data_IF_066629122799
#
_entry.id   IF_066629122799
#
_cell.length_a   1.000
_cell.length_b   1.000
_cell.length_c   1.000
_cell.angle_alpha   90.00
_cell.angle_beta   90.00
_cell.angle_gamma   90.00
#
_symmetry.space_group_name_H-M   'P 1'
#
loop_
_entity.id
_entity.type
_entity.pdbx_description
1 polymer ?
#
# COMPACT_ATOMS: atom_id res chain seq x y z
N UNK A 1 -1.33 -11.75 -1.54
CA UNK A 1 -0.40 -12.40 -2.53
C UNK A 1 -1.06 -11.31 -3.58
N UNK A 2 0.22 -11.06 -4.64
CA UNK A 2 -0.33 -10.24 -5.69
C UNK A 2 1.02 -10.97 -6.94
N UNK A 3 0.13 -11.22 -8.39
CA UNK A 3 1.38 -11.29 -8.91
C UNK A 3 0.61 -11.07 -10.79
N UNK A 4 0.98 -10.13 -11.44
CA UNK A 4 0.34 -10.38 -12.66
C UNK A 4 0.21 -11.52 -13.32
N UNK A 5 0.92 -12.71 -13.46
CA UNK A 5 1.53 -13.82 -14.24
C UNK A 5 0.24 -14.90 -13.63
N UNK A 6 -0.33 -15.38 -14.74
CA UNK A 6 -1.58 -16.38 -14.66
C UNK A 6 -0.56 -17.63 -13.86
N UNK A 7 -1.19 -18.56 -13.34
CA UNK A 7 -0.70 -19.96 -12.87
C UNK A 7 0.30 -19.95 -11.83
N UNK A 8 0.04 -18.82 -11.18
CA UNK A 8 0.69 -18.84 -9.90
C UNK A 8 0.83 -19.51 -8.78
N UNK A 9 -0.69 -20.84 -8.82
CA UNK A 9 -0.81 -21.54 -7.83
C UNK A 9 -1.46 -20.63 -6.53
N UNK A 10 -2.01 -19.09 -6.94
CA UNK A 10 -2.51 -18.66 -5.61
C UNK A 10 -3.87 -19.62 -5.74
N UNK A 11 -4.84 -19.14 -6.65
CA UNK A 11 -6.20 -20.40 -6.12
C UNK A 11 -5.98 -21.15 -5.52
N UNK A 12 -4.85 -22.26 -5.90
CA UNK A 12 -4.67 -23.56 -5.28
C UNK A 12 -4.48 -22.92 -3.89
N UNK A 13 -3.50 -22.65 -3.21
CA UNK A 13 -3.22 -22.06 -1.99
C UNK A 13 -4.50 -21.88 -1.36
N UNK A 14 -5.54 -20.87 -1.42
CA UNK A 14 -6.98 -20.51 -1.30
C UNK A 14 -7.63 -21.92 -1.06
N UNK A 15 -7.55 -22.99 -2.10
CA UNK A 15 -8.44 -24.38 -2.22
C UNK A 15 -7.65 -25.02 -0.58
N UNK A 16 -6.25 -25.17 -0.55
CA UNK A 16 -5.42 -25.89 0.62
C UNK A 16 -5.68 -25.56 1.65
N UNK A 17 -6.11 -23.97 1.86
CA UNK A 17 -6.41 -23.09 3.19
C UNK A 17 -7.97 -23.59 3.47
N UNK A 18 -9.08 -23.84 2.46
CA UNK A 18 -10.13 -24.20 2.70
C UNK A 18 -10.40 -25.74 2.82
N UNK A 19 -9.39 -26.45 2.55
CA UNK A 19 -9.05 -28.07 3.25
C UNK A 19 -8.58 -27.49 4.56
N UNK A 20 -7.69 -27.14 4.75
CA UNK A 20 -7.57 -27.43 5.94
C UNK A 20 -8.02 -26.60 7.18
N UNK A 21 -8.86 -25.39 7.00
CA UNK A 21 -9.85 -24.33 8.26
C UNK A 21 -10.97 -25.09 8.07
N UNK A 22 -11.44 -25.91 6.72
CA UNK A 22 -13.26 -25.82 6.95
C UNK A 22 -13.98 -25.02 6.81
N UNK A 23 -14.91 -25.35 8.15
CA UNK A 23 -16.22 -24.44 8.06
C UNK A 23 -15.47 -23.34 8.79
N UNK A 24 -14.18 -22.95 9.61
CA UNK A 24 -13.38 -21.88 10.04
C UNK A 24 -13.02 -20.87 8.81
N UNK A 25 -13.63 -21.64 7.42
CA UNK A 25 -12.64 -20.58 6.57
C UNK A 25 -13.57 -20.35 5.17
N UNK A 26 -13.94 -18.74 4.69
CA UNK A 26 -15.13 -18.50 3.71
C UNK A 26 -14.40 -18.22 2.21
N UNK A 27 -14.94 -17.63 1.50
CA UNK A 27 -14.66 -17.16 0.20
C UNK A 27 -15.70 -16.32 -0.14
N UNK A 28 -15.02 -14.56 0.44
CA UNK A 28 -15.51 -13.52 0.01
C UNK A 28 -15.61 -13.23 -1.55
N UNK A 29 -16.50 -12.28 -2.14
CA UNK A 29 -15.90 -11.40 -2.87
C UNK A 29 -15.65 -9.85 -2.83
N UNK A 30 -15.37 -9.32 -3.64
CA UNK A 30 -15.43 -7.26 -3.49
C UNK A 30 -16.56 -7.33 -3.02
N UNK A 31 -17.84 -7.46 -3.40
CA UNK A 31 -19.47 -7.30 -3.14
C UNK A 31 -19.73 -8.10 -1.78
N UNK A 32 -19.07 -8.98 -1.34
CA UNK A 32 -19.43 -9.23 0.00
C UNK A 32 -18.68 -8.84 1.20
N UNK A 33 -17.75 -8.82 1.04
CA UNK A 33 -16.90 -7.32 1.63
C UNK A 33 -17.53 -6.07 2.12
N UNK A 34 -18.12 -5.53 0.71
CA UNK A 34 -18.77 -3.84 0.98
C UNK A 34 -20.22 -3.73 1.48
N UNK A 35 -21.08 -5.37 1.46
CA UNK A 35 -22.28 -5.95 2.04
C UNK A 35 -22.05 -5.25 3.26
N UNK A 36 -23.14 -4.91 3.89
CA UNK A 36 -23.70 -4.54 5.13
C UNK A 36 -23.87 -6.14 5.95
N UNK A 37 -24.80 -6.99 5.24
CA UNK A 37 -24.79 -8.11 5.68
C UNK A 37 -23.20 -9.01 5.43
N UNK A 38 -23.63 -9.88 7.08
CA UNK A 38 -21.69 -10.27 7.46
C UNK A 38 -21.81 -11.33 7.76
N UNK A 39 -23.17 -11.61 8.12
CA UNK A 39 -23.77 -13.31 9.05
C UNK A 39 -22.58 -14.42 8.39
N UNK A 40 -22.16 -14.06 6.81
CA UNK A 40 -21.64 -15.59 6.69
C UNK A 40 -20.30 -15.78 6.56
N UNK A 41 -19.53 -14.35 7.10
CA UNK A 41 -18.26 -14.87 7.25
C UNK A 41 -17.95 -14.33 8.78
N UNK A 42 -18.68 -13.16 9.44
CA UNK A 42 -18.20 -12.91 10.45
C UNK A 42 -17.56 -13.79 11.62
N UNK A 43 -18.39 -14.87 11.97
CA UNK A 43 -17.74 -16.27 12.63
C UNK A 43 -16.85 -16.99 11.96
N UNK A 44 -16.15 -16.49 11.31
CA UNK A 44 -15.22 -17.49 10.26
C UNK A 44 -13.56 -16.92 10.91
N UNK A 45 -12.61 -18.23 10.92
CA UNK A 45 -11.27 -17.49 11.31
C UNK A 45 -10.44 -16.76 10.48
N UNK A 46 -10.81 -17.27 9.30
CA UNK A 46 -9.95 -17.12 7.90
C UNK A 46 -11.37 -16.35 6.55
N UNK A 47 -10.86 -15.02 6.30
CA UNK A 47 -11.78 -14.61 5.20
C UNK A 47 -10.86 -14.69 3.60
N UNK A 48 -11.14 -15.37 3.32
CA UNK A 48 -10.08 -15.46 1.77
C UNK A 48 -11.18 -14.63 0.93
N UNK A 49 -10.18 -13.99 0.23
CA UNK A 49 -11.05 -13.02 -1.44
C UNK A 49 -9.76 -13.71 -2.29
N UNK A 50 -10.43 -13.48 -3.67
CA UNK A 50 -9.80 -14.13 -4.60
C UNK A 50 -10.06 -12.96 -5.42
N UNK A 51 -9.11 -12.13 -6.04
CA UNK A 51 -9.21 -11.10 -7.49
C UNK A 51 -9.51 -10.19 -6.66
N UNK A 52 -9.21 -9.54 -5.66
CA UNK A 52 -9.68 -8.43 -5.05
C UNK A 52 -8.87 -7.08 -5.84
N UNK A 53 -9.88 -6.40 -5.61
CA UNK A 53 -9.51 -4.76 -6.13
C UNK A 53 -10.60 -3.88 -5.21
N UNK A 54 -9.57 -3.26 -4.33
CA UNK A 54 -10.38 -2.08 -3.10
C UNK A 54 -9.76 -0.99 -3.49
N UNK A 55 -10.05 -0.36 -4.41
CA UNK A 55 -10.06 1.00 -4.82
C UNK A 55 -10.71 1.84 -4.10
N UNK A 56 -11.11 2.03 -3.02
CA UNK A 56 -11.47 2.90 -2.26
C UNK A 56 -11.21 2.61 -1.31
N UNK A 57 -11.24 4.55 -0.33
CA UNK A 57 -10.53 4.39 0.73
C UNK A 57 -11.11 3.94 2.31
N UNK A 58 -12.23 3.95 1.92
CA UNK A 58 -13.30 2.85 2.77
C UNK A 58 -13.27 1.36 2.97
N UNK A 59 -12.95 1.07 1.70
CA UNK A 59 -12.56 -0.96 1.59
C UNK A 59 -10.94 -1.11 2.62
N UNK A 60 -10.62 0.06 2.62
CA UNK A 60 -8.82 0.21 3.13
C UNK A 60 -9.03 0.40 4.89
N UNK A 61 -9.96 1.16 5.19
CA UNK A 61 -10.04 1.49 6.01
C UNK A 61 -11.17 0.37 7.07
N UNK A 62 -11.73 -0.37 6.57
CA UNK A 62 -13.25 -1.26 6.69
C UNK A 62 -11.93 -2.33 6.97
N UNK A 63 -10.77 -2.34 6.35
CA UNK A 63 -10.07 -3.67 6.38
C UNK A 63 -8.96 -3.68 8.03
N UNK A 64 -8.52 -1.81 7.51
CA UNK A 64 -7.69 -1.81 9.01
C UNK A 64 -8.54 -1.89 10.31
N UNK A 65 -9.66 -1.76 10.67
CA UNK A 65 -10.55 -1.72 11.46
C UNK A 65 -11.04 -3.62 11.77
N UNK A 66 -11.21 -4.18 10.67
CA UNK A 66 -11.98 -5.39 11.19
C UNK A 66 -10.46 -6.19 11.31
N UNK A 67 -9.28 -6.12 10.94
CA UNK A 67 -8.17 -6.64 11.54
C UNK A 67 -7.07 -6.30 13.30
N UNK A 68 -8.00 -5.39 13.21
CA UNK A 68 -8.24 -4.82 14.91
C UNK A 68 -9.24 -5.15 15.98
N UNK A 69 -10.42 -5.02 14.86
CA UNK A 69 -11.88 -4.95 16.24
C UNK A 69 -11.57 -6.43 16.80
N UNK A 70 -12.07 -6.18 18.02
CA UNK A 70 -12.51 -7.60 18.88
C UNK A 70 -13.66 -8.00 18.90
N UNK A 71 -14.83 -7.41 18.67
CA UNK A 71 -15.73 -7.94 19.15
C UNK A 71 -16.60 -7.38 17.80
N UNK A 72 -17.90 -7.37 16.61
CA UNK A 72 -18.14 -7.40 15.48
C UNK A 72 -19.61 -7.37 15.56
N UNK A 73 -20.47 -6.61 15.06
CA UNK A 73 -21.69 -6.58 15.13
C UNK A 73 -22.27 -7.25 14.04
N UNK A 74 -23.10 -8.83 13.98
CA UNK A 74 -23.09 -9.15 12.98
C UNK A 74 -24.68 -8.38 12.28
N UNK A 75 -24.79 -8.70 11.35
CA UNK A 75 -26.10 -8.23 10.57
C UNK A 75 -26.40 -9.56 9.61
N UNK A 76 -27.67 -9.41 9.62
CA UNK A 76 -28.18 -10.39 8.68
C UNK A 76 -29.64 -9.99 8.57
N UNK A 77 -30.01 -10.70 7.02
CA UNK A 77 -31.78 -10.38 6.70
C UNK A 77 -32.72 -10.32 7.22
N UNK A 78 -33.10 -8.95 7.85
CA UNK A 78 -34.61 -9.38 8.76
C UNK A 78 -34.53 -10.22 10.33
N UNK A 79 -32.97 -10.05 10.64
CA UNK A 79 -32.72 -10.28 11.65
C UNK A 79 -32.27 -9.30 12.86
N UNK A 80 -32.43 -8.96 14.44
CA UNK A 80 -31.91 -8.42 14.97
C UNK A 80 -30.08 -8.58 15.26
N UNK A 81 -29.63 -7.52 15.17
CA UNK A 81 -27.89 -7.54 15.93
C UNK A 81 -27.59 -8.08 16.70
N UNK A 82 -26.80 -9.09 16.45
CA UNK A 82 -26.17 -9.74 17.57
C UNK A 82 -24.33 -9.13 17.48
N UNK A 83 -23.62 -8.86 18.82
CA UNK A 83 -22.12 -9.02 18.81
C UNK A 83 -21.56 -10.03 19.61
N UNK A 84 -20.92 -10.04 18.58
CA UNK A 84 -19.81 -11.33 18.54
C UNK A 84 -18.14 -11.59 18.41
N UNK A 85 -17.53 -12.08 19.30
CA UNK A 85 -15.97 -11.67 18.91
C UNK A 85 -15.02 -11.93 17.93
N UNK A 86 -14.63 -11.39 17.44
CA UNK A 86 -14.04 -11.08 16.34
C UNK A 86 -12.70 -11.71 16.11
N UNK A 87 -12.21 -12.80 15.58
CA UNK A 87 -10.78 -13.20 15.69
C UNK A 87 -10.59 -13.29 13.82
N UNK A 88 -11.07 -12.74 12.50
CA UNK A 88 -10.66 -13.29 11.65
C UNK A 88 -9.33 -12.54 11.12
N UNK A 89 -8.81 -13.46 10.24
CA UNK A 89 -7.65 -12.99 9.67
C UNK A 89 -7.90 -12.81 7.78
N UNK A 90 -7.36 -11.73 7.07
CA UNK A 90 -7.87 -11.87 5.57
C UNK A 90 -6.65 -12.44 4.90
N UNK A 91 -6.86 -13.32 3.65
CA UNK A 91 -5.98 -13.50 3.01
C UNK A 91 -6.56 -13.11 1.44
N UNK A 92 -6.09 -11.76 0.84
CA UNK A 92 -6.23 -11.50 0.10
C UNK A 92 -5.80 -11.43 -1.29
N UNK A 93 -6.12 -12.33 -1.83
CA UNK A 93 -5.40 -12.37 -3.81
C UNK A 93 -5.63 -11.51 -4.75
N UNK A 94 -4.88 -11.20 -5.37
CA UNK A 94 -5.00 -10.51 -6.72
C UNK A 94 -3.83 -10.48 -7.70
N UNK A 95 -4.40 -10.20 -9.02
CA UNK A 95 -3.77 -9.95 -10.10
C UNK A 95 -2.83 -8.52 -10.49
N UNK A 96 -3.81 -7.83 -9.74
CA UNK A 96 -2.82 -6.15 -9.95
C UNK A 96 -1.56 -6.26 -8.60
N UNK A 97 -0.51 -5.92 -9.20
CA UNK A 97 0.58 -5.59 -8.23
C UNK A 97 0.70 -4.36 -7.96
N UNK A 98 0.09 -3.49 -8.72
CA UNK A 98 0.15 -2.19 -8.19
C UNK A 98 -1.09 -1.65 -7.41
N UNK A 99 -2.28 -1.87 -7.61
CA UNK A 99 -3.51 -1.40 -6.95
C UNK A 99 -4.18 -2.32 -6.76
N UNK A 100 -3.64 -3.62 -6.21
CA UNK A 100 -4.97 -3.69 -5.76
C UNK A 100 -5.75 -3.63 -3.92
N UNK A 101 -5.38 -2.86 -3.17
CA UNK A 101 -5.69 -2.11 -1.83
C UNK A 101 -5.19 -0.82 -2.00
N UNK A 102 -5.63 0.16 -1.46
CA UNK A 102 -4.86 1.79 -0.85
C UNK A 102 -4.24 0.85 0.07
N UNK A 103 -3.14 1.33 0.61
CA UNK A 103 -2.75 1.08 1.55
C UNK A 103 -1.62 2.62 1.83
N UNK A 104 -1.93 3.57 2.98
CA UNK A 104 -0.98 3.95 2.94
C UNK A 104 0.68 4.07 3.32
N UNK A 105 1.30 5.06 3.75
CA UNK A 105 2.56 5.00 4.10
C UNK A 105 2.69 5.21 5.24
N UNK A 106 3.44 3.68 5.96
CA UNK A 106 3.59 3.74 7.74
C UNK A 106 2.67 2.82 8.35
N UNK A 107 1.56 2.27 7.05
CA UNK A 107 0.81 0.71 7.60
C UNK A 107 1.51 -0.64 7.82
N UNK A 108 1.29 -1.02 8.94
CA UNK A 108 1.85 -2.01 9.06
C UNK A 108 0.80 -3.48 9.37
N UNK A 109 -0.13 -3.17 9.47
CA UNK A 109 -0.99 -4.43 9.13
C UNK A 109 -0.95 -5.24 7.92
N UNK A 110 -0.21 -4.91 6.56
CA UNK A 110 -0.25 -5.37 5.51
C UNK A 110 1.06 -6.54 5.78
N UNK A 111 1.01 -7.78 4.94
CA UNK A 111 1.69 -8.56 4.21
C UNK A 111 1.87 -8.87 3.15
N UNK A 112 2.42 -8.23 2.07
CA UNK A 112 2.41 -8.39 0.62
C UNK A 112 3.06 -9.78 0.21
N UNK A 113 2.98 -10.64 -0.63
CA UNK A 113 4.14 -11.32 -1.09
C UNK A 113 3.61 -11.42 -2.83
N UNK A 114 4.99 -10.77 -3.93
CA UNK A 114 4.76 -11.57 -5.01
C UNK A 114 4.85 -12.86 -4.73
N UNK A 115 4.65 -13.60 -5.83
CA UNK A 115 4.00 -14.86 -6.15
C UNK A 115 4.91 -15.22 -7.82
N UNK A 116 5.83 -15.77 -7.82
CA UNK A 116 6.36 -16.46 -9.00
C UNK A 116 5.09 -17.08 -9.77
N UNK A 117 5.43 -17.59 -11.27
CA UNK A 117 4.94 -18.46 -11.46
C UNK A 117 5.31 -19.91 -11.39
N UNK A 118 4.49 -20.77 -11.14
CA UNK A 118 4.99 -22.19 -11.24
C UNK A 118 6.12 -22.93 -12.74
N UNK A 119 6.98 -23.63 -12.40
CA UNK A 119 7.74 -23.94 -13.37
C UNK A 119 6.95 -24.92 -14.20
N UNK A 120 5.96 -25.65 -13.66
CA UNK A 120 5.47 -26.98 -14.74
C UNK A 120 3.57 -26.85 -13.99
N UNK A 121 2.90 -27.25 -14.73
CA UNK A 121 1.59 -27.69 -14.56
C UNK A 121 1.69 -29.27 -14.13
N UNK A 122 0.96 -29.24 -13.23
CA UNK A 122 0.36 -30.46 -11.97
C UNK A 122 -0.93 -30.52 -11.87
N UNK A 123 -1.73 -31.20 -12.01
CA UNK A 123 -3.28 -30.95 -12.35
C UNK A 123 -3.44 -31.44 -10.86
N UNK A 124 -2.87 -32.53 -10.61
CA UNK A 124 -3.21 -32.96 -9.18
C UNK A 124 -2.01 -32.46 -8.19
N UNK A 125 -1.61 -31.19 -8.20
CA UNK A 125 -1.16 -30.56 -7.08
C UNK A 125 -2.49 -30.15 -6.06
N UNK A 126 -3.64 -29.30 -6.18
CA UNK A 126 -4.41 -29.69 -4.93
C UNK A 126 -4.49 -30.62 -4.04
N UNK A 127 -4.35 -31.72 -4.98
CA UNK A 127 -4.61 -33.44 -4.06
C UNK A 127 -3.14 -33.81 -3.65
N UNK A 128 -2.03 -33.95 -4.27
CA UNK A 128 -1.18 -33.34 -3.43
C UNK A 128 -0.93 -33.07 -2.15
N UNK A 129 -1.03 -31.85 -2.04
CA UNK A 129 -1.17 -30.71 -0.76
C UNK A 129 -2.21 -31.14 0.20
N UNK A 130 -3.23 -31.69 -0.25
CA UNK A 130 -4.37 -32.35 0.48
C UNK A 130 -3.61 -33.25 1.61
N UNK A 131 -3.03 -34.44 0.66
CA UNK A 131 -2.29 -35.60 1.50
C UNK A 131 -1.41 -34.87 2.34
N UNK A 132 -0.75 -33.76 1.97
CA UNK A 132 0.72 -33.69 3.20
C UNK A 132 -0.48 -32.56 4.18
N UNK A 133 -1.56 -32.62 4.40
CA UNK A 133 -2.11 -31.56 5.63
C UNK A 133 -1.69 -32.30 6.90
N UNK A 134 -1.97 -33.45 7.09
CA UNK A 134 -1.49 -34.19 8.42
C UNK A 134 -0.11 -33.55 8.73
N UNK A 135 1.11 -34.20 8.29
CA UNK A 135 2.19 -33.84 7.91
C UNK A 135 2.64 -32.44 8.44
N UNK A 136 1.63 -31.63 7.26
CA UNK A 136 1.70 -29.87 8.06
C UNK A 136 1.29 -29.49 8.98
N UNK A 137 -0.22 -30.43 9.34
CA UNK A 137 -0.44 -29.97 10.61
C UNK A 137 0.24 -30.31 12.10
N UNK A 138 1.35 -31.26 11.81
CA UNK A 138 1.96 -31.93 12.43
C UNK A 138 2.81 -31.22 13.04
N UNK A 139 3.77 -30.61 11.71
CA UNK A 139 4.78 -29.37 11.80
C UNK A 139 4.48 -28.17 11.96
N UNK A 140 3.20 -27.58 12.10
CA UNK A 140 2.67 -26.37 12.54
C UNK A 140 2.70 -26.68 14.08
N UNK A 141 2.45 -27.53 14.72
CA UNK A 141 2.51 -27.39 15.90
C UNK A 141 3.70 -27.72 16.90
N UNK A 142 4.42 -28.16 16.17
CA UNK A 142 5.90 -28.88 16.98
C UNK A 142 6.91 -27.65 16.82
N UNK A 143 6.65 -27.18 15.47
CA UNK A 143 7.90 -25.86 15.24
C UNK A 143 8.26 -24.88 16.05
N UNK A 144 9.65 -24.68 16.30
CA UNK A 144 9.89 -23.19 17.12
C UNK A 144 9.87 -22.00 16.11
N UNK A 145 8.76 -21.73 16.35
CA UNK A 145 8.51 -20.05 15.91
C UNK A 145 10.05 -19.10 16.60
N UNK A 146 10.46 -18.91 14.73
CA UNK A 146 11.13 -17.80 14.68
C UNK A 146 11.17 -16.52 15.09
N UNK A 147 9.91 -15.87 15.37
CA UNK A 147 9.79 -14.96 15.77
C UNK A 147 9.23 -14.83 17.13
N UNK A 148 9.22 -13.34 18.01
CA UNK A 148 8.33 -13.46 19.01
C UNK A 148 7.29 -12.07 18.87
N UNK A 149 6.37 -11.91 19.41
CA UNK A 149 5.62 -11.29 19.45
C UNK A 149 5.99 -9.77 19.61
N UNK A 150 6.22 -8.47 18.70
CA UNK A 150 6.86 -7.47 19.19
C UNK A 150 5.58 -6.19 18.70
N UNK A 151 4.37 -6.80 17.93
CA UNK A 151 3.76 -6.56 17.89
C UNK A 151 1.84 -6.63 17.57
N UNK A 152 0.99 -5.41 17.83
CA UNK A 152 -0.31 -6.62 17.33
C UNK A 152 -0.34 -7.46 16.29
N UNK A 153 0.77 -7.12 15.17
CA UNK A 153 0.06 -8.08 13.94
C UNK A 153 1.53 -8.94 14.59
N UNK A 154 1.61 -9.18 15.71
CA UNK A 154 3.37 -10.41 15.91
C UNK A 154 4.24 -10.01 15.41
N UNK A 155 3.99 -9.80 14.10
CA UNK A 155 5.95 -9.61 13.50
C UNK A 155 6.29 -8.28 13.94
N UNK A 156 7.53 -7.67 14.05
CA UNK A 156 8.55 -6.67 13.43
C UNK A 156 7.97 -6.17 11.98
N UNK A 157 7.38 -4.68 12.39
CA UNK A 157 6.75 -3.87 10.85
C UNK A 157 8.29 -4.11 9.89
N UNK A 158 9.59 -4.03 10.29
CA UNK A 158 10.51 -4.56 9.11
C UNK A 158 10.76 -5.41 8.60
N UNK A 159 10.09 -7.05 9.15
CA UNK A 159 10.14 -7.96 8.23
C UNK A 159 9.03 -8.54 7.39
N UNK A 160 8.12 -7.44 7.65
CA UNK A 160 6.84 -7.58 6.61
C UNK A 160 6.87 -6.31 5.76
N UNK A 161 7.58 -5.12 5.78
CA UNK A 161 7.57 -4.63 4.88
C UNK A 161 8.80 -5.10 3.41
N UNK A 162 7.83 -5.59 2.81
CA UNK A 162 8.90 -6.32 1.04
C UNK A 162 8.66 -5.08 0.07
N UNK A 163 9.72 -5.56 -0.32
CA UNK A 163 9.40 -4.60 -1.93
C UNK A 163 8.24 -4.17 -2.83
N UNK A 164 7.59 -5.32 -2.79
CA UNK A 164 5.79 -5.81 -3.06
C UNK A 164 5.01 -4.72 -2.35
N UNK A 165 5.08 -4.35 -0.92
CA UNK A 165 4.39 -3.72 -0.50
C UNK A 165 4.42 -2.39 -0.70
N UNK A 166 6.45 -2.01 -0.91
CA UNK A 166 6.60 -0.55 -1.24
C UNK A 166 6.14 -0.05 -2.35
N UNK A 167 6.36 -0.94 -3.57
CA UNK A 167 5.79 -0.81 -4.96
C UNK A 167 3.84 -0.08 -4.80
N UNK A 168 3.24 -1.29 -4.21
CA UNK A 168 1.78 -0.87 -3.98
C UNK A 168 1.38 0.20 -3.01
N UNK A 169 2.40 0.41 -2.18
CA UNK A 169 2.38 2.01 -1.03
C UNK A 169 2.71 2.73 -2.31
N UNK A 170 3.47 3.07 -2.70
CA UNK A 170 4.14 4.16 -3.95
C UNK A 170 3.03 4.24 -5.22
N UNK A 171 2.62 3.30 -5.67
CA UNK A 171 1.33 3.29 -6.52
C UNK A 171 0.36 3.96 -6.67
N UNK A 172 -0.17 3.87 -4.81
CA UNK A 172 -1.02 4.73 -4.26
C UNK A 172 -1.00 6.41 -3.76
N UNK A 173 0.27 6.50 -4.29
CA UNK A 173 0.80 8.12 -4.10
C UNK A 173 -0.10 9.04 -5.00
N UNK A 174 -0.69 10.19 -4.69
CA UNK A 174 -1.15 11.23 -5.59
C UNK A 174 -0.16 11.20 -6.94
N UNK A 175 -0.82 11.42 -8.01
CA UNK A 175 -0.41 11.95 -9.54
C UNK A 175 0.78 13.16 -9.22
N UNK A 176 -0.03 14.12 -8.77
CA UNK A 176 0.31 15.51 -8.58
C UNK A 176 1.95 15.16 -7.64
N UNK A 177 1.67 14.61 -6.52
CA UNK A 177 2.90 14.11 -6.12
C UNK A 177 4.25 13.17 -6.31
N UNK A 178 3.76 12.72 -7.40
CA UNK A 178 4.78 12.04 -7.81
C UNK A 178 5.34 12.42 -9.01
N UNK A 179 4.28 13.90 -9.83
CA UNK A 179 4.85 14.67 -10.42
C UNK A 179 6.35 15.75 -10.04
N UNK A 180 5.47 16.21 -8.91
CA UNK A 180 6.61 16.81 -8.22
C UNK A 180 7.43 16.25 -7.73
N UNK A 181 7.28 14.94 -6.99
CA UNK A 181 9.06 14.40 -6.54
C UNK A 181 10.01 14.24 -8.04
N UNK A 182 9.12 14.00 -8.72
CA UNK A 182 10.30 13.53 -10.21
C UNK A 182 10.75 14.45 -10.56
N UNK A 183 10.42 16.00 -11.01
CA UNK A 183 10.52 17.00 -11.13
C UNK A 183 11.51 17.66 -10.61
N UNK A 184 11.38 17.62 -8.83
CA UNK A 184 12.61 18.00 -8.01
C UNK A 184 13.91 17.58 -8.15
N UNK A 185 13.79 15.59 -8.31
CA UNK A 185 14.83 14.70 -8.57
C UNK A 185 15.70 15.16 -10.14
N UNK A 186 14.89 15.47 -10.83
CA UNK A 186 15.70 15.89 -12.51
C UNK A 186 15.90 17.23 -12.41
N UNK A 187 15.44 18.14 -11.47
CA UNK A 187 16.09 19.47 -11.33
C UNK A 187 17.28 19.20 -10.63
N UNK A 188 17.46 18.22 -9.26
CA UNK A 188 18.53 17.74 -8.73
C UNK A 188 19.68 17.35 -9.32
N UNK A 189 19.52 16.28 -10.43
CA UNK A 189 20.25 15.48 -11.18
C UNK A 189 21.21 16.83 -12.13
N UNK A 190 20.55 17.38 -13.13
CA UNK A 190 20.99 17.89 -13.63
C UNK A 190 21.57 19.49 -13.40
N UNK A 191 21.26 19.82 -12.04
CA UNK A 191 21.98 20.86 -11.90
C UNK A 191 23.20 20.46 -10.71
N UNK A 192 22.78 19.06 -10.65
CA UNK A 192 24.11 18.94 -9.73
C UNK A 192 23.89 18.82 -8.21
N UNK A 193 22.70 19.04 -7.45
CA UNK A 193 22.51 19.58 -6.28
C UNK A 193 21.87 18.31 -5.14
N UNK A 194 22.13 18.37 -4.29
CA UNK A 194 21.51 17.77 -3.24
C UNK A 194 20.19 17.87 -2.68
N UNK A 195 19.82 19.35 -2.67
CA UNK A 195 18.65 19.32 -2.00
C UNK A 195 18.64 20.86 -3.03
N UNK A 196 16.47 21.40 -2.93
CA UNK A 196 15.88 21.98 -3.46
C UNK A 196 15.00 22.84 -2.83
N UNK A 197 15.18 24.21 -2.79
CA UNK A 197 14.34 25.38 -2.15
C UNK A 197 13.51 26.13 -2.96
N UNK A 198 12.21 26.09 -2.51
CA UNK A 198 11.30 26.28 -3.19
C UNK A 198 10.18 27.39 -2.70
N UNK A 199 9.66 28.32 -3.03
CA UNK A 199 8.16 28.75 -2.64
C UNK A 199 6.91 28.40 -3.23
N UNK A 200 5.45 27.73 -2.83
CA UNK A 200 4.71 27.04 -3.26
C UNK A 200 4.25 27.62 -4.62
N UNK A 201 4.54 28.93 -5.00
CA UNK A 201 4.60 29.43 -6.24
C UNK A 201 5.57 29.09 -7.46
N UNK A 202 7.12 28.67 -7.12
CA UNK A 202 8.02 28.51 -7.70
C UNK A 202 7.63 27.03 -8.58
N UNK A 203 7.02 26.46 -7.24
CA UNK A 203 6.68 24.57 -7.74
C UNK A 203 5.37 24.97 -8.81
N UNK A 204 4.42 25.80 -8.70
CA UNK A 204 3.73 25.86 -9.36
C UNK A 204 3.83 26.08 -10.96
N UNK A 205 4.42 26.91 -10.85
CA UNK A 205 5.29 27.56 -12.25
C UNK A 205 6.27 26.55 -12.93
N UNK A 206 6.94 25.79 -12.18
CA UNK A 206 7.31 24.45 -12.71
C UNK A 206 7.04 23.36 -13.33
N UNK A 207 5.79 23.01 -12.38
CA UNK A 207 5.00 22.05 -12.80
C UNK A 207 4.11 21.96 -14.05
N UNK A 208 3.54 23.85 -14.05
CA UNK A 208 2.72 24.07 -15.33
C UNK A 208 3.56 24.26 -16.70
N UNK A 209 5.02 24.43 -16.16
CA UNK A 209 5.74 24.32 -17.72
C UNK A 209 6.07 23.13 -17.98
N UNK A 210 6.03 21.91 -17.14
CA UNK A 210 6.24 20.52 -17.58
C UNK A 210 4.43 19.97 -18.04
N UNK A 211 3.14 20.50 -18.21
CA UNK A 211 2.62 20.35 -18.73
C UNK A 211 1.84 19.77 -17.97
N UNK A 212 1.87 19.56 -16.71
CA UNK A 212 1.13 19.15 -15.20
C UNK A 212 0.42 20.54 -14.65
N UNK A 213 -1.07 20.22 -14.47
CA UNK A 213 -1.67 21.74 -14.35
C UNK A 213 -1.81 21.01 -12.84
N UNK A 214 -1.09 22.37 -12.18
CA UNK A 214 -1.76 22.13 -10.51
C UNK A 214 -2.26 23.80 -10.05
N UNK A 215 -2.89 23.70 -9.13
CA UNK A 215 -3.08 24.74 -8.35
C UNK A 215 -2.21 25.00 -7.12
N UNK A 216 -2.51 26.55 -6.11
CA UNK A 216 -1.54 26.57 -4.84
C UNK A 216 -2.30 25.39 -3.87
N UNK A 217 -3.62 25.21 -4.23
CA UNK A 217 -3.62 24.44 -3.12
C UNK A 217 -3.26 23.14 -2.92
N UNK A 218 -3.59 22.24 -4.03
CA UNK A 218 -2.58 20.71 -3.99
C UNK A 218 -1.20 20.90 -3.77
N UNK A 219 -0.33 22.14 -4.49
CA UNK A 219 0.87 21.69 -4.40
C UNK A 219 1.25 22.15 -2.67
N UNK A 220 0.38 23.56 -1.96
CA UNK A 220 0.68 23.41 -0.84
C UNK A 220 0.28 22.44 0.57
N UNK A 221 -0.70 21.47 -0.16
CA UNK A 221 -1.19 19.75 0.41
C UNK A 221 -0.12 19.04 0.75
N UNK A 222 0.30 18.98 -0.90
CA UNK A 222 1.37 18.20 -0.93
C UNK A 222 2.97 18.51 0.08
N UNK A 223 3.26 19.87 -0.26
CA UNK A 223 4.29 20.12 0.29
C UNK A 223 3.91 20.22 2.19
N UNK A 224 3.38 20.72 2.47
CA UNK A 224 3.00 20.82 4.25
C UNK A 224 2.19 19.57 4.90
N UNK A 225 1.29 18.91 4.33
CA UNK A 225 0.49 17.69 5.12
C UNK A 225 1.42 16.73 4.80
N UNK A 226 1.28 15.80 3.29
CA UNK A 226 2.54 14.73 2.69
C UNK A 226 3.72 14.90 2.90
N UNK A 227 4.48 15.68 2.40
CA UNK A 227 6.02 15.88 2.38
C UNK A 227 6.67 16.37 4.00
N UNK A 228 5.62 16.88 4.79
CA UNK A 228 5.95 17.74 6.02
C UNK A 228 6.85 18.46 6.41
N UNK A 229 7.18 19.42 5.26
CA UNK A 229 8.34 20.42 5.07
C UNK A 229 7.47 21.72 5.99
N UNK A 230 8.11 22.25 6.83
CA UNK A 230 8.13 23.28 7.72
C UNK A 230 8.50 24.59 6.33
N UNK A 231 8.32 25.62 6.28
CA UNK A 231 8.66 26.84 5.71
C UNK A 231 9.84 27.35 6.42
N UNK A 232 10.72 28.54 5.72
CA UNK A 232 11.99 29.14 6.38
C UNK A 232 11.22 29.94 7.72
N UNK A 233 11.67 30.16 9.18
CA UNK A 233 11.37 30.71 10.43
C UNK A 233 11.06 32.26 9.51
N UNK A 234 11.80 32.87 8.45
CA UNK A 234 11.70 34.37 8.13
C UNK A 234 11.82 34.45 7.04
N UNK A 235 11.32 35.73 6.27
CA UNK A 235 11.57 35.85 4.51
C UNK A 235 13.00 36.00 4.53
N UNK A 236 13.49 35.09 3.64
CA UNK A 236 15.00 34.93 3.47
C UNK A 236 14.98 34.72 2.09
N UNK A 237 16.07 35.48 1.54
CA UNK A 237 16.58 34.91 -0.04
C UNK A 237 17.86 33.56 0.18
N UNK A 238 17.02 32.76 -1.17
CA UNK A 238 17.03 31.03 -1.41
C UNK A 238 17.25 31.78 -2.91
N UNK A 239 18.35 30.35 -3.36
CA UNK A 239 18.71 29.92 -4.41
C UNK A 239 17.34 28.32 -4.76
N UNK A 240 16.73 28.76 -5.84
CA UNK A 240 15.59 27.86 -6.51
C UNK A 240 15.87 28.27 -8.03
N UNK A 241 14.85 27.46 -9.21
CA UNK A 241 15.03 27.41 -10.25
C UNK A 241 13.79 27.57 -11.07
N UNK A 242 14.31 28.06 -12.45
CA UNK A 242 13.19 28.20 -13.50
C UNK A 242 13.19 27.32 -14.89
N UNK A 243 12.27 27.11 -15.28
CA UNK A 243 12.73 27.03 -16.83
C UNK A 243 13.41 27.84 -17.78
N UNK A 244 14.30 27.17 -18.21
CA UNK A 244 15.77 27.71 -19.19
C UNK A 244 15.61 27.16 -20.56
N UNK A 245 14.74 27.33 -21.20
CA UNK A 245 14.12 26.20 -22.38
C UNK A 245 16.12 26.95 -23.84
N UNK A 246 16.56 28.11 -23.58
CA UNK A 246 17.61 28.41 -23.96
C UNK A 246 19.39 27.95 -23.63
N UNK A 247 19.00 27.16 -22.30
CA UNK A 247 20.09 26.44 -21.84
C UNK A 247 20.13 25.05 -22.00
N UNK A 248 21.47 24.12 -22.03
CA UNK A 248 21.79 23.10 -22.71
C UNK A 248 20.90 22.13 -21.23
N UNK A 249 20.65 22.94 -20.14
CA UNK A 249 20.42 21.99 -18.58
C UNK A 249 18.51 22.05 -18.32
N UNK A 250 17.73 22.86 -19.56
CA UNK A 250 16.62 23.13 -19.26
C UNK A 250 16.33 24.02 -18.11
N UNK A 251 17.06 24.37 -17.39
CA UNK A 251 16.56 25.12 -15.58
C UNK A 251 17.73 25.87 -15.88
N UNK A 252 17.69 27.45 -15.10
CA UNK A 252 18.52 28.05 -14.97
C UNK A 252 18.40 28.49 -13.09
N UNK A 253 19.53 28.69 -12.59
CA UNK A 253 19.73 29.43 -11.21
C UNK A 253 18.77 30.49 -10.89
N UNK A 254 18.04 31.15 -10.31
CA UNK A 254 17.61 32.27 -9.76
C UNK A 254 17.26 32.81 -8.28
N UNK A 255 18.00 33.30 -7.81
CA UNK A 255 17.45 34.02 -6.22
C UNK A 255 16.21 34.41 -6.24
N UNK A 256 15.46 34.04 -5.20
CA UNK A 256 13.91 34.94 -4.60
C UNK A 256 14.03 35.48 -3.64
N UNK A 257 13.05 35.58 -2.65
CA UNK A 257 12.63 36.22 -1.81
C UNK A 257 11.26 35.90 -1.30
N UNK A 258 11.69 35.42 0.14
CA UNK A 258 10.35 34.66 0.40
C UNK A 258 10.54 33.77 1.32
N UNK A 259 9.38 33.04 1.71
CA UNK A 259 8.92 31.81 3.14
C UNK A 259 9.10 30.51 2.26
N UNK A 260 10.79 30.35 2.10
CA UNK A 260 10.47 28.87 1.67
C UNK A 260 10.64 27.47 2.15
N UNK A 261 10.60 26.31 1.31
CA UNK A 261 10.36 25.04 1.40
C UNK A 261 11.70 24.50 1.07
N UNK A 262 12.61 23.23 1.59
CA UNK A 262 13.53 22.58 1.20
C UNK A 262 13.02 21.69 1.12
N UNK A 263 13.41 20.54 0.62
CA UNK A 263 13.41 19.46 0.31
C UNK A 263 14.81 18.55 -0.40
N UNK A 264 15.53 17.14 0.08
CA UNK A 264 16.41 16.99 0.20
C UNK A 264 16.09 15.63 -0.69
N UNK A 265 16.98 15.20 -1.75
CA UNK A 265 17.19 13.99 -2.61
C UNK A 265 16.85 12.88 -2.05
N UNK A 266 17.29 12.54 -0.35
CA UNK A 266 17.06 11.29 0.21
C UNK A 266 15.74 11.72 0.88
N UNK A 267 14.98 12.57 1.20
CA UNK A 267 13.53 12.50 1.55
C UNK A 267 12.58 12.45 0.55
N UNK A 268 13.01 12.56 -0.74
CA UNK A 268 12.28 12.15 -2.30
C UNK A 268 12.32 10.69 -2.65
N UNK A 269 13.66 10.14 -2.35
CA UNK A 269 13.90 8.71 -2.77
C UNK A 269 13.31 8.12 -1.72
N UNK A 270 13.09 8.13 -0.14
CA UNK A 270 11.98 7.08 0.69
C UNK A 270 11.24 7.37 0.54
N UNK A 271 10.08 8.40 -0.08
CA UNK A 271 8.86 9.02 -0.43
C UNK A 271 8.12 8.29 0.67
#
# INVERSE_FOLDING_TARGET
>A
MVSEERNTGKSTFLNFLKAVFQNNVTFNTNEDFRSQFNVDWAGKLLIVVDEVLLNRREDSERLKNLSTTLSYKVEAKGKDRDEISFFAKFVLCSNNELLPVIIDVGETRYWVRKIERLKSDDTDFLQKLKAEIPAFLYFLQHRTLSTQKESRMWFAPQLTFTSALQRIIRSNRNKIELEMSELCLEIMEQMAVTELSFCINDMVCLLNNTGCKTDKSQVRRIVQDIWKLSPASNTLTYLTYQMDYNSLRNYSPIKRTGRYYTVTKEQLTNI
#
